data_IF_072683110742
#
_entry.id   IF_072683110742
#
_cell.length_a   1.000
_cell.length_b   1.000
_cell.length_c   1.000
_cell.angle_alpha   90.00
_cell.angle_beta   90.00
_cell.angle_gamma   90.00
#
_symmetry.space_group_name_H-M   'P 1'
#
loop_
_entity.id
_entity.type
_entity.pdbx_description
1 polymer ?
#
# COMPACT_ATOMS: atom_id res chain seq x y z
N UNK A 1 -19.08 12.84 -24.45
CA UNK A 1 -19.11 11.79 -23.12
C UNK A 1 -17.99 11.14 -22.45
N UNK A 2 -17.07 11.56 -21.44
CA UNK A 2 -15.97 10.62 -20.87
C UNK A 2 -16.26 9.79 -20.12
N UNK A 3 -16.99 8.40 -20.51
CA UNK A 3 -17.03 7.17 -20.15
C UNK A 3 -15.89 6.96 -19.18
N UNK A 4 -16.44 7.26 -17.21
CA UNK A 4 -15.67 6.85 -16.14
C UNK A 4 -14.77 5.56 -16.47
N UNK A 5 -13.56 5.39 -16.76
CA UNK A 5 -12.99 3.77 -17.09
C UNK A 5 -13.24 3.34 -15.73
N UNK A 6 -14.07 2.51 -15.22
CA UNK A 6 -14.12 1.10 -14.31
C UNK A 6 -12.59 0.40 -13.43
N UNK A 7 -12.37 0.69 -12.64
CA UNK A 7 -11.04 0.40 -12.10
C UNK A 7 -11.40 -0.21 -10.82
N UNK A 8 -10.71 -1.44 -10.48
CA UNK A 8 -10.29 -1.70 -8.98
C UNK A 8 -8.78 -1.36 -8.32
N UNK A 9 -8.59 -0.98 -6.99
CA UNK A 9 -7.55 -0.74 -6.58
C UNK A 9 -7.54 -2.31 -5.70
N UNK A 10 -5.99 -2.58 -5.17
CA UNK A 10 -5.74 -3.37 -4.34
C UNK A 10 -6.80 -3.08 -3.18
N UNK A 11 -6.73 -2.31 -2.38
CA UNK A 11 -7.06 -1.43 -1.32
C UNK A 11 -8.55 -1.94 -1.45
N UNK A 12 -9.27 -1.27 -2.31
CA UNK A 12 -10.87 -1.81 -2.42
C UNK A 12 -10.99 -3.43 -2.85
N UNK A 13 -9.88 -4.29 -3.44
CA UNK A 13 -10.02 -5.82 -3.32
C UNK A 13 -9.88 -5.87 -1.88
N UNK A 14 -8.96 -5.28 -0.79
CA UNK A 14 -9.11 -5.81 0.43
C UNK A 14 -10.15 -6.09 1.16
N UNK A 15 -11.41 -4.58 0.80
CA UNK A 15 -12.01 -4.74 1.40
C UNK A 15 -13.58 -5.42 0.97
N UNK A 16 -13.52 -5.48 -0.52
CA UNK A 16 -14.06 -6.87 -0.71
C UNK A 16 -13.74 -7.90 -0.25
N UNK A 17 -12.79 -8.76 -0.30
CA UNK A 17 -12.36 -10.44 0.18
C UNK A 17 -12.72 -9.84 1.71
N UNK A 18 -12.43 -9.09 2.18
CA UNK A 18 -13.12 -8.85 3.84
C UNK A 18 -14.52 -8.73 4.30
N UNK A 19 -14.99 -8.02 3.46
CA UNK A 19 -16.61 -8.49 3.59
C UNK A 19 -16.81 -7.63 2.35
N UNK A 20 -17.97 -7.99 1.32
CA UNK A 20 -18.80 -7.85 -0.16
C UNK A 20 -19.32 -6.32 0.67
N UNK A 21 -20.23 -6.68 1.47
CA UNK A 21 -21.37 -5.66 2.00
C UNK A 21 -20.63 -4.82 2.56
N UNK A 22 -19.39 -4.27 2.78
CA UNK A 22 -18.83 -3.75 3.14
C UNK A 22 -18.37 -2.59 1.98
N UNK A 23 -17.62 -3.64 1.32
CA UNK A 23 -17.24 -2.86 -0.13
C UNK A 23 -18.67 -1.92 -0.87
N UNK A 24 -19.55 -2.37 -0.75
CA UNK A 24 -20.72 -2.27 -1.35
C UNK A 24 -21.16 -0.83 -0.68
N UNK A 25 -21.71 -0.64 0.89
CA UNK A 25 -21.34 0.67 1.16
C UNK A 25 -20.38 1.64 1.33
N UNK A 26 -19.12 1.50 0.95
CA UNK A 26 -17.83 2.36 0.76
C UNK A 26 -17.69 2.51 -0.41
N UNK A 27 -17.79 1.59 -1.27
CA UNK A 27 -17.43 2.26 -3.10
C UNK A 27 -18.52 2.31 -3.66
N UNK A 28 -19.72 1.62 -3.12
CA UNK A 28 -20.88 1.92 -4.42
C UNK A 28 -21.62 2.94 -3.78
N UNK A 29 -22.00 2.54 -2.46
CA UNK A 29 -23.30 3.56 -2.12
C UNK A 29 -22.39 4.78 -1.21
N UNK A 30 -20.73 4.87 -1.61
CA UNK A 30 -20.02 5.96 -1.45
C UNK A 30 -20.30 6.73 0.53
N UNK A 31 -20.99 6.13 1.43
CA UNK A 31 -20.62 6.34 2.79
C UNK A 31 -19.47 6.62 3.40
N UNK A 32 -19.28 7.73 4.00
CA UNK A 32 -18.56 8.02 4.44
C UNK A 32 -17.93 6.79 5.83
N UNK A 33 -16.72 6.65 5.63
CA UNK A 33 -16.14 5.51 6.10
C UNK A 33 -14.64 6.43 6.80
N UNK A 34 -13.30 5.77 6.53
CA UNK A 34 -12.57 6.65 7.26
C UNK A 34 -11.65 7.59 6.90
N UNK A 35 -11.64 8.93 7.39
CA UNK A 35 -10.73 9.76 7.13
C UNK A 35 -9.89 10.59 7.64
N UNK A 36 -8.69 9.63 7.83
CA UNK A 36 -7.90 9.76 8.19
C UNK A 36 -7.47 9.64 9.77
N UNK A 37 -6.01 9.96 10.51
CA UNK A 37 -5.49 10.08 11.67
C UNK A 37 -4.44 9.90 11.84
N UNK A 38 -3.23 10.58 13.04
CA UNK A 38 -2.24 10.85 12.94
C UNK A 38 -1.64 9.57 12.88
N UNK A 39 -2.09 8.07 12.51
CA UNK A 39 -1.47 7.22 11.92
C UNK A 39 -1.34 7.14 10.74
N UNK A 40 -2.45 7.87 10.00
CA UNK A 40 -1.89 7.85 8.57
C UNK A 40 -1.48 9.19 8.32
N UNK A 41 -1.35 10.12 8.87
CA UNK A 41 -0.47 11.12 9.11
C UNK A 41 0.97 10.98 8.88
N UNK A 42 1.30 10.23 9.69
CA UNK A 42 2.41 9.90 9.81
C UNK A 42 3.09 8.48 8.24
N UNK A 43 2.02 7.53 8.65
CA UNK A 43 2.38 7.05 7.29
C UNK A 43 2.82 8.00 5.71
N UNK A 44 1.68 8.93 5.44
CA UNK A 44 2.00 9.60 4.24
C UNK A 44 3.15 10.16 4.67
N UNK A 45 3.90 10.91 5.71
CA UNK A 45 5.13 11.93 6.18
C UNK A 45 6.19 11.06 5.99
N UNK A 46 6.08 9.74 6.06
CA UNK A 46 7.44 9.01 5.80
C UNK A 46 7.05 8.32 4.59
N UNK A 47 6.21 7.96 3.61
CA UNK A 47 6.37 7.86 2.16
C UNK A 47 6.92 9.03 1.74
N UNK A 48 6.57 9.55 1.88
CA UNK A 48 6.53 11.41 1.33
C UNK A 48 8.37 11.69 1.57
N UNK A 49 8.74 11.38 2.46
CA UNK A 49 10.41 11.44 3.09
C UNK A 49 11.47 9.96 2.34
N UNK A 50 10.48 9.19 2.09
CA UNK A 50 11.81 7.94 1.41
C UNK A 50 11.33 8.03 -0.30
N UNK A 51 10.05 8.98 -0.98
CA UNK A 51 10.47 9.06 -2.00
C UNK A 51 11.44 10.16 -2.32
N UNK A 52 11.24 11.27 -1.69
CA UNK A 52 12.68 12.44 -1.71
C UNK A 52 13.84 11.99 -1.90
N UNK A 53 14.21 11.34 -0.70
CA UNK A 53 15.37 11.25 -0.07
C UNK A 53 16.38 10.06 -0.94
N UNK A 54 15.45 9.04 -1.44
CA UNK A 54 15.97 8.12 -1.42
C UNK A 54 16.74 8.03 -3.23
N UNK A 55 15.88 9.14 -4.03
CA UNK A 55 16.38 9.05 -5.24
C UNK A 55 17.07 10.07 -5.04
N UNK A 56 17.28 11.45 -4.69
CA UNK A 56 18.18 12.33 -4.30
C UNK A 56 19.19 12.17 -3.46
N UNK A 57 19.63 10.83 -2.86
CA UNK A 57 20.41 10.54 -1.91
C UNK A 57 21.09 11.47 -0.72
N UNK A 58 19.93 12.41 -0.51
CA UNK A 58 19.60 13.59 0.43
C UNK A 58 19.76 12.83 2.07
N UNK A 59 20.86 13.86 2.51
CA UNK A 59 21.07 13.89 4.46
C UNK A 59 19.55 14.53 4.91
N UNK A 60 18.65 15.12 4.47
CA UNK A 60 17.59 15.72 5.40
C UNK A 60 15.87 15.44 5.01
N UNK A 61 16.58 13.82 5.56
CA UNK A 61 15.22 13.01 5.60
C UNK A 61 14.18 13.26 6.95
N UNK A 62 15.19 13.98 8.29
CA UNK A 62 14.04 14.46 9.36
C UNK A 62 13.05 15.39 8.73
N UNK A 63 14.34 16.49 8.41
CA UNK A 63 13.32 17.94 7.82
C UNK A 63 12.47 17.47 6.48
N UNK A 64 12.51 16.73 5.66
CA UNK A 64 11.32 16.30 4.93
C UNK A 64 9.92 15.88 5.30
N UNK A 65 10.76 14.62 6.47
CA UNK A 65 9.72 14.26 7.19
C UNK A 65 8.91 15.22 8.00
N UNK A 66 9.48 15.66 8.69
CA UNK A 66 8.55 17.28 9.39
C UNK A 66 7.95 17.86 8.55
N UNK A 67 8.03 18.40 7.77
CA UNK A 67 7.52 19.14 6.74
C UNK A 67 6.54 18.65 6.48
N UNK A 68 6.18 17.45 5.64
CA UNK A 68 5.30 16.57 5.02
C UNK A 68 4.42 16.30 6.27
N UNK A 69 4.74 15.67 7.77
CA UNK A 69 4.17 15.51 8.85
C UNK A 69 3.13 16.59 8.98
N UNK A 70 3.86 17.59 9.20
CA UNK A 70 3.03 18.61 10.02
C UNK A 70 1.88 19.32 8.81
N UNK A 71 2.09 19.18 7.14
CA UNK A 71 1.28 19.30 6.88
C UNK A 71 -0.20 18.62 6.86
N UNK A 72 0.11 17.29 6.94
CA UNK A 72 -0.49 16.15 7.21
C UNK A 72 -1.52 16.50 8.64
N UNK A 73 -1.05 16.85 9.56
CA UNK A 73 -1.59 17.08 10.75
C UNK A 73 -2.15 18.61 10.53
N UNK A 74 -2.05 19.57 10.09
CA UNK A 74 -2.98 20.46 9.86
C UNK A 74 -3.99 20.29 8.98
N UNK A 75 -4.04 19.12 7.59
CA UNK A 75 -5.27 18.87 7.23
C UNK A 75 -6.13 18.03 7.86
N UNK A 76 -5.44 17.18 8.56
CA UNK A 76 -6.50 16.84 10.01
C UNK A 76 -7.53 17.60 10.82
N UNK A 77 -6.61 18.61 11.48
CA UNK A 77 -7.11 19.97 11.96
C UNK A 77 -8.29 20.53 11.58
N UNK A 78 -8.00 21.08 10.16
CA UNK A 78 -8.98 21.71 9.72
C UNK A 78 -9.64 20.82 9.29
N UNK A 79 -10.37 19.46 8.78
CA UNK A 79 -11.51 18.70 9.21
C UNK A 79 -11.73 18.05 10.17
N UNK A 80 -11.68 19.63 10.85
CA UNK A 80 -12.25 19.19 12.70
C UNK A 80 -11.80 17.76 13.53
N UNK A 81 -10.17 17.09 12.58
CA UNK A 81 -10.05 16.04 13.93
C UNK A 81 -9.75 16.31 15.20
N UNK A 82 -10.42 15.67 16.38
CA UNK A 82 -9.52 15.99 17.82
C UNK A 82 -7.98 15.64 17.54
N UNK A 83 -7.13 15.96 17.85
CA UNK A 83 -5.69 14.91 17.47
C UNK A 83 -4.96 14.91 18.96
N UNK A 84 -4.53 14.23 19.15
CA UNK A 84 -4.04 13.57 20.07
C UNK A 84 -2.55 14.47 20.39
N UNK A 85 -1.97 15.23 20.95
CA UNK A 85 -0.56 16.60 20.82
C UNK A 85 0.55 15.29 21.23
N UNK A 86 -0.04 14.90 22.57
CA UNK A 86 1.14 13.76 22.89
C UNK A 86 1.95 12.42 21.78
N UNK A 87 0.89 12.39 20.97
CA UNK A 87 0.99 11.11 19.96
C UNK A 87 1.83 11.65 19.23
N UNK A 88 1.38 13.17 18.63
CA UNK A 88 1.93 13.44 17.98
C UNK A 88 3.94 14.27 18.19
N UNK A 89 4.00 14.35 19.39
CA UNK A 89 4.92 14.63 20.05
C UNK A 89 5.85 13.14 19.92
N UNK A 90 5.86 12.43 20.35
CA UNK A 90 5.83 10.83 20.08
C UNK A 90 6.40 10.40 18.73
N UNK A 91 5.14 10.84 17.76
CA UNK A 91 5.74 10.10 16.42
C UNK A 91 6.98 11.27 16.09
N UNK A 92 6.83 12.17 15.90
CA UNK A 92 7.88 12.84 15.57
C UNK A 92 9.37 12.58 16.21
N UNK A 93 9.54 12.36 16.98
CA UNK A 93 10.76 11.64 18.48
C UNK A 93 10.71 9.94 17.24
N UNK A 94 10.07 9.34 17.18
CA UNK A 94 10.29 8.26 16.18
C UNK A 94 10.52 7.62 15.02
N UNK A 95 10.08 9.03 14.55
CA UNK A 95 10.47 9.32 13.01
C UNK A 95 12.11 9.48 12.91
N UNK A 96 12.57 9.98 13.49
CA UNK A 96 13.98 10.68 13.42
C UNK A 96 14.76 8.98 13.40
N UNK A 97 14.73 8.02 14.02
CA UNK A 97 15.61 6.54 14.18
C UNK A 97 15.24 5.77 12.20
N UNK A 98 13.68 6.41 11.90
CA UNK A 98 13.76 5.86 10.44
C UNK A 98 14.31 6.73 9.65
N UNK A 99 14.34 7.72 9.72
CA UNK A 99 14.67 8.77 8.62
C UNK A 99 16.07 8.54 8.56
N UNK A 100 16.84 8.25 9.51
CA UNK A 100 18.39 7.88 9.44
C UNK A 100 18.80 6.78 9.02
N UNK A 101 17.81 6.24 9.26
CA UNK A 101 18.19 4.36 8.48
C UNK A 101 17.65 3.97 7.23
N UNK A 102 16.78 4.43 6.98
CA UNK A 102 15.76 3.83 5.91
C UNK A 102 16.96 4.35 4.62
N UNK A 103 17.80 5.29 4.41
CA UNK A 103 18.60 5.22 2.94
C UNK A 103 20.16 4.02 3.35
N UNK A 104 20.60 4.25 4.32
CA UNK A 104 21.57 3.30 4.91
C UNK A 104 20.89 2.09 4.56
N UNK A 105 20.04 1.30 4.91
CA UNK A 105 19.12 0.00 5.11
C UNK A 105 18.95 -0.22 3.50
N UNK A 106 18.19 0.48 2.76
CA UNK A 106 18.34 0.32 1.42
C UNK A 106 19.31 -0.19 0.72
N UNK A 107 20.76 0.61 0.95
CA UNK A 107 21.80 0.67 0.22
C UNK A 107 22.59 -0.66 0.61
N UNK A 108 22.41 -0.74 1.87
CA UNK A 108 22.99 -2.48 2.22
C UNK A 108 22.28 -3.70 1.69
N UNK A 109 21.06 -3.54 1.18
CA UNK A 109 20.32 -4.45 1.09
C UNK A 109 20.43 -4.81 -0.51
N UNK A 110 20.57 -3.59 -1.24
CA UNK A 110 20.52 -3.36 -2.61
C UNK A 110 21.68 -3.36 -3.68
N UNK A 111 22.57 -2.75 -2.46
CA UNK A 111 23.73 -2.49 -3.03
C UNK A 111 23.74 -0.47 -4.39
N UNK A 112 24.48 -1.18 -4.99
CA UNK A 112 24.19 -0.31 -6.61
C UNK A 112 23.24 0.07 -7.35
N UNK A 113 22.37 0.65 -7.01
CA UNK A 113 21.14 0.95 -7.81
C UNK A 113 20.68 2.58 -8.55
N UNK A 114 19.86 2.09 -9.43
CA UNK A 114 19.60 3.25 -9.63
C UNK A 114 17.61 3.23 -9.61
N UNK A 115 17.39 4.46 -9.29
CA UNK A 115 15.88 4.92 -9.08
C UNK A 115 15.26 4.95 -10.34
N UNK A 116 14.16 3.68 -10.99
CA UNK A 116 13.83 4.11 -12.62
C UNK A 116 12.03 4.62 -12.04
N UNK A 117 11.61 4.75 -10.84
CA UNK A 117 10.26 5.34 -10.95
C UNK A 117 9.91 5.63 -9.28
N UNK A 118 9.15 6.76 -8.94
CA UNK A 118 8.45 6.88 -7.50
C UNK A 118 6.82 7.16 -7.91
N UNK A 119 5.90 6.09 -6.94
CA UNK A 119 4.44 6.93 -7.35
C UNK A 119 3.87 6.72 -8.58
N UNK A 120 4.40 5.45 -9.14
CA UNK A 120 4.73 4.91 -10.13
C UNK A 120 2.73 4.49 -10.35
N UNK A 121 2.02 5.17 -11.14
CA UNK A 121 0.93 4.69 -10.88
C UNK A 121 1.10 3.58 -12.18
N UNK A 122 -0.34 2.46 -12.03
CA UNK A 122 -0.21 1.49 -12.85
C UNK A 122 -2.29 1.59 -12.91
N UNK A 123 -2.75 1.96 -13.97
CA UNK A 123 -3.81 1.53 -14.68
C UNK A 123 -3.74 0.85 -15.81
N UNK A 124 -4.14 -0.26 -15.44
CA UNK A 124 -3.64 -1.63 -16.82
C UNK A 124 -5.09 -2.16 -17.28
N UNK A 125 -5.24 -2.41 -18.29
CA UNK A 125 -6.62 -3.31 -18.48
C UNK A 125 -6.63 -4.42 -17.98
N UNK A 126 -7.53 -5.32 -17.68
CA UNK A 126 -7.40 -6.56 -16.32
C UNK A 126 -7.87 -7.41 -18.21
N UNK A 127 -6.98 -8.42 -18.66
CA UNK A 127 -6.98 -9.12 -19.81
C UNK A 127 -7.01 -10.57 -19.55
N UNK A 128 -6.98 -10.79 -18.23
CA UNK A 128 -6.43 -12.70 -17.91
C UNK A 128 -7.70 -13.08 -17.52
N UNK A 129 -8.85 -12.32 -17.73
CA UNK A 129 -10.25 -12.92 -17.54
C UNK A 129 -11.28 -11.71 -18.21
N UNK A 130 -12.52 -12.27 -18.44
CA UNK A 130 -13.46 -11.22 -18.89
C UNK A 130 -13.59 -10.27 -17.56
N UNK A 131 -13.33 -9.35 -17.56
CA UNK A 131 -13.12 -7.94 -16.95
C UNK A 131 -14.36 -7.15 -16.58
N UNK A 132 -15.10 -7.19 -17.73
CA UNK A 132 -15.98 -5.99 -17.93
C UNK A 132 -16.02 -4.51 -18.17
N UNK A 133 -14.38 -4.64 -18.85
CA UNK A 133 -13.87 -3.47 -19.38
C UNK A 133 -13.14 -2.55 -17.95
N UNK A 134 -13.04 -3.47 -16.82
CA UNK A 134 -12.39 -2.98 -15.79
C UNK A 134 -10.97 -2.91 -15.86
N UNK A 135 -9.95 -2.14 -15.58
CA UNK A 135 -8.63 -2.15 -15.12
C UNK A 135 -8.10 -1.84 -13.41
N UNK A 136 -7.39 -2.73 -13.68
CA UNK A 136 -6.37 -2.73 -12.59
C UNK A 136 -5.68 -1.48 -11.86
N UNK A 137 -6.08 -0.89 -10.64
CA UNK A 137 -5.56 0.75 -10.53
C UNK A 137 -4.84 0.35 -9.11
N UNK A 138 -3.63 0.84 -9.35
CA UNK A 138 -2.14 0.87 -8.23
C UNK A 138 -1.63 2.17 -8.15
N UNK A 139 -0.72 2.31 -6.97
CA UNK A 139 0.37 3.22 -7.13
C UNK A 139 1.45 2.44 -6.19
N UNK A 140 2.73 2.38 -7.02
CA UNK A 140 4.15 1.22 -6.72
C UNK A 140 4.93 2.73 -5.66
N UNK A 141 5.07 2.28 -4.83
CA UNK A 141 5.68 3.44 -4.04
C UNK A 141 7.08 3.95 -4.63
N UNK A 142 8.35 2.93 -4.77
CA UNK A 142 9.51 2.99 -5.47
C UNK A 142 10.13 2.02 -6.73
N UNK A 143 10.34 1.85 -7.60
CA UNK A 143 10.83 1.35 -8.33
C UNK A 143 12.28 1.18 -8.65
N UNK A 144 13.15 0.38 -8.28
CA UNK A 144 15.19 0.52 -8.08
C UNK A 144 15.25 -0.56 -9.39
N UNK A 145 16.57 -0.24 -10.26
CA UNK A 145 17.04 -1.26 -10.87
C UNK A 145 18.65 -1.41 -10.28
N UNK A 146 18.93 -2.63 -10.55
CA UNK A 146 20.37 -3.03 -10.24
C UNK A 146 21.29 -3.10 -11.18
N UNK A 147 22.47 -3.38 -11.13
CA UNK A 147 23.33 -3.74 -12.58
C UNK A 147 23.23 -4.82 -13.45
N UNK A 148 22.61 -5.98 -12.50
CA UNK A 148 22.20 -7.34 -13.35
C UNK A 148 21.06 -7.04 -13.88
N UNK A 149 20.48 -6.00 -14.23
CA UNK A 149 19.45 -5.87 -15.00
C UNK A 149 18.21 -6.49 -14.22
N UNK A 150 17.81 -6.02 -13.07
CA UNK A 150 16.76 -7.09 -12.64
C UNK A 150 16.02 -5.37 -11.53
N UNK A 151 14.81 -5.60 -11.91
CA UNK A 151 13.86 -4.46 -11.02
C UNK A 151 13.60 -4.69 -10.12
N UNK A 152 13.49 -4.24 -8.86
CA UNK A 152 12.84 -4.20 -7.54
C UNK A 152 11.70 -3.32 -7.29
N UNK A 153 10.84 -3.90 -6.96
CA UNK A 153 9.20 -3.26 -7.02
C UNK A 153 9.55 -3.25 -5.09
N UNK A 154 9.49 -1.91 -4.70
CA UNK A 154 9.25 -1.46 -2.97
C UNK A 154 8.23 -1.18 -3.17
N UNK A 155 7.51 -1.53 -1.81
CA UNK A 155 6.35 -1.16 -0.90
C UNK A 155 6.63 -0.38 0.19
N UNK A 156 6.36 0.54 0.83
CA UNK A 156 6.51 1.06 2.14
C UNK A 156 5.68 0.62 2.94
N UNK A 157 5.90 0.35 4.53
CA UNK A 157 4.91 0.18 5.47
C UNK A 157 5.06 0.54 6.38
N UNK A 158 4.57 1.55 7.17
CA UNK A 158 4.59 1.77 8.30
C UNK A 158 4.12 0.90 9.65
N UNK A 159 4.59 0.87 10.69
CA UNK A 159 3.74 -0.27 11.70
C UNK A 159 4.75 0.31 12.77
N UNK A 160 4.37 -0.07 14.08
CA UNK A 160 5.13 -0.17 15.59
C UNK A 160 6.49 -1.05 15.91
N UNK A 161 6.41 -2.68 15.61
CA UNK A 161 7.44 -2.79 16.04
C UNK A 161 7.64 -3.73 14.80
N UNK A 162 7.20 -4.35 13.63
CA UNK A 162 7.27 -4.99 12.74
C UNK A 162 5.70 -5.68 12.37
N UNK A 163 6.02 -7.23 11.34
CA UNK A 163 5.46 -7.85 11.35
C UNK A 163 5.73 -9.31 11.93
N UNK A 164 4.21 -9.73 12.38
CA UNK A 164 4.94 -11.53 12.79
C UNK A 164 4.62 -12.36 11.29
N UNK A 165 5.56 -13.42 11.60
CA UNK A 165 5.42 -14.54 10.78
C UNK A 165 4.08 -15.07 9.59
N UNK A 166 2.96 -14.90 10.34
CA UNK A 166 1.73 -14.84 9.65
C UNK A 166 1.37 -13.70 9.08
N UNK A 167 1.84 -12.75 9.13
CA UNK A 167 1.26 -11.32 8.65
C UNK A 167 1.98 -11.22 7.77
N UNK A 168 3.67 -11.53 7.74
CA UNK A 168 4.47 -11.68 6.39
C UNK A 168 4.07 -12.98 5.56
N UNK A 169 3.87 -13.70 5.70
CA UNK A 169 3.02 -14.85 5.09
C UNK A 169 1.91 -15.05 4.38
N UNK A 170 0.90 -13.93 4.97
CA UNK A 170 -0.41 -13.55 4.70
C UNK A 170 -0.77 -13.37 3.36
N UNK A 171 -1.38 -14.57 2.60
CA UNK A 171 -1.97 -14.41 0.87
C UNK A 171 -2.08 -13.25 0.71
N UNK A 172 -3.37 -12.48 1.40
CA UNK A 172 -3.93 -11.37 1.03
C UNK A 172 -3.45 -10.09 1.06
N UNK A 173 -2.27 -9.99 1.86
CA UNK A 173 -0.79 -8.97 2.24
C UNK A 173 -0.45 -9.08 0.98
N UNK A 174 0.42 -10.14 0.74
CA UNK A 174 1.32 -10.63 -0.57
C UNK A 174 0.97 -9.97 -1.39
N UNK A 175 -0.56 -10.28 -1.75
CA UNK A 175 -1.07 -9.88 -3.48
C UNK A 175 -0.94 -8.74 -3.95
N UNK A 176 -1.05 -7.75 -3.29
CA UNK A 176 -0.36 -6.19 -3.50
C UNK A 176 0.83 -6.39 -4.19
N UNK A 177 1.85 -6.80 -3.93
CA UNK A 177 2.76 -6.66 -4.33
C UNK A 177 2.89 -7.94 -5.49
N UNK A 178 2.10 -8.79 -5.24
CA UNK A 178 1.84 -9.76 -6.96
C UNK A 178 1.23 -9.02 -8.14
N UNK A 179 0.47 -8.55 -7.99
CA UNK A 179 -0.29 -7.12 -8.51
C UNK A 179 0.93 -6.22 -9.33
N UNK A 180 1.44 -5.61 -8.37
CA UNK A 180 2.23 -4.64 -9.15
C UNK A 180 3.19 -5.46 -9.90
N UNK A 181 3.69 -6.71 -9.38
CA UNK A 181 4.55 -7.52 -10.51
C UNK A 181 3.92 -7.57 -11.81
N UNK A 182 2.92 -8.39 -11.49
CA UNK A 182 2.23 -8.38 -12.83
C UNK A 182 1.72 -7.54 -14.10
N UNK A 183 1.00 -6.25 -12.98
CA UNK A 183 0.73 -5.24 -13.97
C UNK A 183 2.06 -4.40 -14.28
N UNK A 184 3.34 -4.17 -13.20
CA UNK A 184 4.09 -3.50 -13.74
C UNK A 184 4.72 -4.31 -15.17
N UNK A 185 5.11 -5.39 -14.90
CA UNK A 185 5.78 -6.45 -15.91
C UNK A 185 4.98 -6.27 -17.25
N UNK A 186 3.61 -6.18 -17.40
CA UNK A 186 2.40 -6.12 -18.57
C UNK A 186 3.01 -4.63 -19.31
N UNK A 187 2.93 -3.15 -18.22
CA UNK A 187 3.08 -1.71 -18.61
C UNK A 187 4.36 -1.73 -19.21
N UNK A 188 5.24 -2.40 -18.93
CA UNK A 188 6.61 -1.90 -19.38
C UNK A 188 7.39 -3.19 -20.54
N UNK A 189 6.78 -4.38 -20.64
CA UNK A 189 6.67 -5.44 -21.29
C UNK A 189 8.54 -6.14 -20.54
N UNK A 190 8.55 -6.42 -19.18
CA UNK A 190 9.59 -7.01 -18.80
C UNK A 190 9.12 -8.13 -18.37
N UNK A 191 10.10 -8.99 -18.66
CA UNK A 191 9.87 -10.87 -18.02
C UNK A 191 9.52 -10.15 -16.71
N UNK A 192 8.84 -11.16 -16.14
CA UNK A 192 8.32 -10.97 -14.31
C UNK A 192 9.95 -11.76 -13.78
N UNK A 193 10.66 -12.61 -14.67
CA UNK A 193 11.58 -13.39 -14.39
C UNK A 193 12.50 -12.20 -13.85
N UNK A 194 12.69 -11.12 -14.56
CA UNK A 194 13.91 -9.92 -13.80
C UNK A 194 13.47 -8.78 -12.65
N UNK A 195 12.20 -9.34 -12.30
CA UNK A 195 11.14 -8.63 -11.25
C UNK A 195 11.11 -9.13 -9.82
N UNK A 196 11.55 -8.56 -9.06
CA UNK A 196 11.41 -8.77 -7.82
C UNK A 196 10.84 -7.76 -6.81
N UNK A 197 9.83 -8.50 -5.58
CA UNK A 197 9.30 -7.24 -5.10
C UNK A 197 9.86 -7.65 -3.44
N UNK A 198 9.26 -6.29 -2.79
CA UNK A 198 10.01 -6.27 -1.14
C UNK A 198 8.74 -5.44 -0.93
N UNK A 199 9.02 -5.42 0.36
CA UNK A 199 7.72 -4.67 1.42
C UNK A 199 9.24 -4.52 2.39
N UNK A 200 9.26 -2.93 2.65
CA UNK A 200 10.21 -2.20 3.93
C UNK A 200 9.27 -1.72 4.79
N UNK A 201 9.81 -2.53 6.10
CA UNK A 201 8.53 -2.21 7.18
C UNK A 201 9.84 -0.80 8.06
N UNK A 202 9.07 0.02 8.23
CA UNK A 202 9.34 1.47 8.76
C UNK A 202 8.71 1.33 10.48
N UNK A 203 9.80 0.96 11.40
CA UNK A 203 9.15 0.24 12.82
C UNK A 203 8.98 1.25 13.39
N UNK A 204 8.26 2.28 13.79
CA UNK A 204 7.79 3.57 14.73
C UNK A 204 8.17 3.30 15.82
N UNK A 205 8.30 2.43 16.91
CA UNK A 205 8.59 2.08 17.80
C UNK A 205 9.55 1.33 18.31
N UNK A 206 10.09 0.52 17.65
CA UNK A 206 11.35 -0.17 17.74
C UNK A 206 12.77 0.29 18.21
N UNK A 207 13.12 -0.33 19.25
CA UNK A 207 14.33 -0.03 19.77
C UNK A 207 15.82 0.35 19.28
N UNK A 208 15.56 -0.94 17.92
CA UNK A 208 16.80 -0.75 17.16
C UNK A 208 16.58 -1.44 15.54
N UNK A 209 16.84 -1.47 14.85
CA UNK A 209 16.70 -2.06 13.24
C UNK A 209 15.67 -1.18 12.88
N UNK A 210 15.09 0.10 13.02
CA UNK A 210 13.87 0.39 12.61
C UNK A 210 13.27 0.15 11.17
N UNK A 211 14.33 -0.15 10.15
CA UNK A 211 13.88 -0.33 8.89
C UNK A 211 14.41 -1.88 8.89
N UNK A 212 13.10 -2.71 8.08
CA UNK A 212 13.37 -4.21 7.86
C UNK A 212 12.95 -4.45 6.31
N UNK A 213 13.46 -4.77 5.39
CA UNK A 213 13.35 -5.10 4.14
C UNK A 213 13.24 -7.02 3.91
N UNK A 214 12.69 -7.08 3.60
CA UNK A 214 12.35 -8.57 3.10
C UNK A 214 11.42 -8.97 1.78
N UNK A 215 12.18 -10.12 0.84
CA UNK A 215 11.48 -10.34 -0.20
C UNK A 215 10.00 -10.86 -0.20
N UNK A 216 9.08 -10.58 -1.16
CA UNK A 216 7.55 -11.40 -0.97
C UNK A 216 8.17 -11.98 -2.31
N UNK A 217 8.14 -13.24 -2.90
CA UNK A 217 8.27 -14.06 -4.25
C UNK A 217 6.95 -14.31 -4.68
N UNK A 218 6.55 -14.27 -5.95
CA UNK A 218 5.27 -13.94 -6.68
C UNK A 218 5.60 -15.05 -7.68
N UNK A 219 5.69 -15.98 -8.22
CA UNK A 219 5.74 -17.24 -8.62
C UNK A 219 4.28 -17.37 -9.49
N UNK A 220 4.47 -18.10 -10.55
CA UNK A 220 2.67 -18.34 -11.35
C UNK A 220 2.39 -18.91 -10.70
N UNK A 221 1.94 -19.54 -9.85
CA UNK A 221 0.95 -20.14 -9.20
C UNK A 221 0.00 -19.05 -7.72
N UNK A 222 1.04 -18.26 -7.16
CA UNK A 222 0.65 -17.15 -6.50
C UNK A 222 -0.04 -16.19 -7.06
N UNK A 223 0.57 -16.01 -8.55
CA UNK A 223 0.17 -15.15 -10.08
C UNK A 223 -1.73 -15.65 -9.93
N UNK A 224 -1.39 -16.60 -10.40
CA UNK A 224 -2.97 -17.17 -10.55
C UNK A 224 -4.18 -17.37 -9.76
N UNK A 225 -3.26 -17.39 -8.20
CA UNK A 225 -4.37 -17.67 -6.86
C UNK A 225 -5.07 -16.44 -7.25
N UNK A 226 -3.83 -15.10 -7.01
CA UNK A 226 -4.71 -13.72 -6.98
C UNK A 226 -5.33 -13.13 -7.98
N UNK A 227 -5.02 -13.74 -9.21
CA UNK A 227 -5.73 -13.67 -10.31
C UNK A 227 -6.99 -14.18 -10.02
N UNK A 228 -7.86 -15.29 -9.76
CA UNK A 228 -9.07 -15.84 -8.97
C UNK A 228 -9.21 -15.05 -7.86
N UNK A 229 -8.48 -14.32 -7.08
CA UNK A 229 -9.26 -13.50 -6.31
C UNK A 229 -9.96 -12.23 -6.98
N UNK A 230 -9.41 -11.98 -7.76
CA UNK A 230 -9.57 -10.62 -8.14
C UNK A 230 -10.71 -10.78 -9.07
N UNK A 231 -10.96 -11.66 -10.15
CA UNK A 231 -11.52 -12.23 -10.75
C UNK A 231 -12.71 -12.62 -10.12
N UNK A 232 -13.40 -13.14 -9.07
CA UNK A 232 -14.33 -13.39 -8.30
C UNK A 232 -14.50 -11.89 -7.81
N UNK A 233 -14.08 -11.21 -7.53
CA UNK A 233 -14.15 -9.86 -6.79
C UNK A 233 -14.88 -8.75 -8.14
N UNK A 234 -14.69 -8.93 -9.15
CA UNK A 234 -15.03 -8.23 -9.92
C UNK A 234 -16.55 -8.39 -10.58
N UNK A 235 -16.24 -10.04 -10.77
CA UNK A 235 -17.71 -10.79 -11.26
C UNK A 235 -18.70 -10.44 -10.29
N UNK A 236 -18.45 -10.49 -8.98
CA UNK A 236 -19.49 -10.13 -7.80
C UNK A 236 -19.71 -9.19 -7.65
N UNK A 237 -19.14 -7.77 -7.97
CA UNK A 237 -19.33 -6.25 -7.79
C UNK A 237 -20.40 -5.92 -9.00
N UNK A 238 -19.69 -6.39 -10.10
CA UNK A 238 -20.53 -6.66 -11.61
C UNK A 238 -21.89 -6.75 -11.64
N UNK A 239 -22.23 -8.15 -11.13
CA UNK A 239 -23.70 -9.16 -10.48
C UNK A 239 -24.15 -8.14 -9.33
N UNK A 240 -23.70 -7.51 -8.69
CA UNK A 240 -24.39 -6.19 -7.46
C UNK A 240 -24.29 -7.94 -6.18
N UNK A 241 -23.78 -8.64 -6.14
CA UNK A 241 -23.73 -10.19 -5.07
C UNK A 241 -22.63 -9.65 -3.91
N UNK A 242 -23.44 -8.73 -3.12
CA UNK A 242 -22.89 -7.86 -1.56
C UNK A 242 -23.18 -9.09 -0.66
N UNK A 243 -22.28 -9.63 -0.37
CA UNK A 243 -22.49 -11.09 0.93
C UNK A 243 -22.21 -10.33 2.32
N UNK A 244 -23.35 -10.23 3.31
CA UNK A 244 -22.20 -10.45 4.75
C UNK A 244 -21.05 -10.84 5.47
N UNK A 245 -19.82 -10.61 5.70
CA UNK A 245 -19.08 -11.75 6.14
C UNK A 245 -18.99 -11.07 7.80
N UNK A 246 -19.87 -11.36 8.60
CA UNK A 246 -19.93 -11.34 9.87
C UNK A 246 -18.55 -11.77 10.85
N UNK A 247 -17.77 -12.54 10.42
CA UNK A 247 -16.34 -12.68 11.02
C UNK A 247 -15.50 -11.68 10.59
N UNK A 248 -15.77 -10.70 9.93
CA UNK A 248 -15.10 -9.24 10.02
C UNK A 248 -15.30 -8.17 10.69
N UNK A 249 -16.55 -8.17 11.87
CA UNK A 249 -17.33 -6.97 11.75
C UNK A 249 -16.53 -6.77 13.24
N UNK A 250 -15.81 -7.25 13.62
CA UNK A 250 -14.95 -6.66 15.10
C UNK A 250 -15.00 -5.19 14.86
N UNK A 251 -14.07 -4.45 13.90
CA UNK A 251 -13.90 -3.41 13.84
C UNK A 251 -14.55 -2.69 12.64
N UNK A 252 -15.57 -3.39 12.12
CA UNK A 252 -15.89 -2.54 10.94
C UNK A 252 -17.48 -0.92 11.81
N UNK A 253 -16.90 -0.09 11.15
CA UNK A 253 -17.82 0.81 11.43
C UNK A 253 -18.97 1.11 10.96
N UNK A 254 -19.36 -0.01 9.94
CA UNK A 254 -21.11 0.07 9.80
C UNK A 254 -21.51 -1.21 10.68
N UNK A 255 -20.88 -1.93 11.32
CA UNK A 255 -21.35 -3.20 12.07
C UNK A 255 -22.71 -2.50 13.28
N UNK A 256 -23.55 -2.88 13.23
CA UNK A 256 -24.85 -2.26 14.09
C UNK A 256 -25.35 -0.79 14.21
N UNK A 257 -24.99 -0.82 12.67
CA UNK A 257 -25.59 0.88 12.37
C UNK A 257 -26.72 0.32 11.94
N UNK A 258 -27.69 1.71 11.41
CA UNK A 258 -28.83 1.75 10.69
C UNK A 258 -28.07 0.72 9.18
N UNK A 259 -26.78 0.97 8.59
CA UNK A 259 -26.42 0.61 7.34
C UNK A 259 -26.11 -1.25 7.53
N UNK A 260 -25.78 -1.28 8.42
CA UNK A 260 -25.45 -2.96 8.94
C UNK A 260 -25.73 -3.24 9.97
N UNK A 261 -27.02 -3.49 10.48
CA UNK A 261 -27.65 -4.18 11.45
C UNK A 261 -27.53 -5.94 11.83
#
# INVERSE_FOLDING_TARGET
>A
MNQEIKRISFSELKNWKECPYRHKLIYVDKLPHFEGNEYTAFGTAIHTMCEQVIPSNSTTATQVFEEAFSREIQILSENGKQLNQDLIRDMESQATQICEQVLPAVKQHFGIFEVVSVEEQILEPIREFDSYGTSFKGFIDMVIKTPDEKYHIIDWKTCSWGWSRDKKSDPLTNYQLTYYKNYFSKKHNIDPKKIETYFVLLKRTAKKDNVEVFRVTSGQKKTENSLKVLQNAVINIEKGIHIKNRLNCKYCKFYKTEYCP
#
